data_IF_088205929549
#
_entry.id   IF_088205929549
#
_cell.length_a   1.000
_cell.length_b   1.000
_cell.length_c   1.000
_cell.angle_alpha   90.00
_cell.angle_beta   90.00
_cell.angle_gamma   90.00
#
_symmetry.space_group_name_H-M   'P 1'
#
loop_
_entity.id
_entity.type
_entity.pdbx_description
1 polymer ?
#
# COMPACT_ATOMS: atom_id res chain seq x y z
N UNK A 1 -38.43 -6.21 39.63
CA UNK A 1 -37.99 -4.89 38.99
C UNK A 1 -38.99 -4.94 37.58
N UNK A 2 -39.95 -3.23 37.52
CA UNK A 2 -40.52 -3.23 36.00
C UNK A 2 -39.77 -3.42 35.27
N UNK A 3 -40.14 -3.90 33.84
CA UNK A 3 -39.44 -3.96 32.93
C UNK A 3 -38.97 -2.45 31.99
N UNK A 4 -37.61 -1.64 31.95
CA UNK A 4 -37.61 -0.16 31.44
C UNK A 4 -38.11 -0.14 30.34
N UNK A 5 -39.60 0.60 30.11
CA UNK A 5 -39.87 1.12 28.57
C UNK A 5 -38.61 1.96 28.23
N UNK A 6 -38.02 1.51 26.96
CA UNK A 6 -37.26 2.24 26.17
C UNK A 6 -37.72 3.25 24.79
N UNK A 7 -38.87 3.15 25.31
CA UNK A 7 -39.98 4.25 24.37
C UNK A 7 -39.91 5.89 25.41
N UNK A 8 -39.64 5.76 26.52
CA UNK A 8 -39.25 7.16 27.19
C UNK A 8 -38.10 7.19 27.40
N UNK A 9 -37.72 8.32 26.79
CA UNK A 9 -36.25 8.77 26.88
C UNK A 9 -35.28 8.89 28.08
N UNK A 10 -36.21 8.86 29.22
CA UNK A 10 -35.62 9.53 30.88
C UNK A 10 -35.39 8.00 31.45
N UNK A 11 -36.39 7.01 31.08
CA UNK A 11 -36.05 5.79 31.68
C UNK A 11 -35.01 4.85 31.35
N UNK A 12 -35.01 4.72 29.62
CA UNK A 12 -33.79 4.17 28.98
C UNK A 12 -32.55 4.61 29.12
N UNK A 13 -32.23 6.57 29.72
CA UNK A 13 -31.28 6.68 29.90
C UNK A 13 -30.62 6.76 31.48
N UNK A 14 -31.60 6.33 32.25
CA UNK A 14 -31.47 5.70 33.57
C UNK A 14 -31.01 4.14 33.94
N UNK A 15 -31.80 3.55 32.68
CA UNK A 15 -31.43 2.08 32.51
C UNK A 15 -29.69 2.42 32.43
N UNK A 16 -29.35 2.79 31.13
CA UNK A 16 -27.90 3.19 30.50
C UNK A 16 -26.83 3.63 31.97
N UNK A 17 -27.22 4.27 32.70
CA UNK A 17 -26.72 4.84 33.29
C UNK A 17 -26.46 3.79 34.65
N UNK A 18 -27.34 3.08 34.98
CA UNK A 18 -27.33 1.67 35.83
C UNK A 18 -26.34 0.45 35.35
N UNK A 19 -26.19 0.43 33.82
CA UNK A 19 -25.41 -0.69 33.72
C UNK A 19 -24.05 0.14 33.16
N UNK A 20 -23.41 1.22 33.50
CA UNK A 20 -22.26 1.85 33.69
C UNK A 20 -22.04 2.73 32.23
N UNK A 21 -22.80 3.00 31.63
CA UNK A 21 -22.84 3.88 30.97
C UNK A 21 -22.82 5.57 31.13
N UNK A 22 -21.20 6.55 30.88
CA UNK A 22 -21.07 7.55 31.96
C UNK A 22 -22.11 8.46 31.32
N UNK A 23 -21.76 9.55 32.24
CA UNK A 23 -22.81 10.82 32.04
C UNK A 23 -22.29 12.01 30.58
N UNK A 24 -21.03 11.84 30.57
CA UNK A 24 -20.39 12.75 29.04
C UNK A 24 -19.19 11.83 28.90
N UNK A 25 -18.86 11.91 27.58
CA UNK A 25 -17.78 11.51 26.72
C UNK A 25 -16.72 11.09 27.37
N UNK A 26 -16.46 12.14 27.93
CA UNK A 26 -15.20 12.42 28.90
C UNK A 26 -15.12 11.71 29.86
N UNK A 27 -16.00 11.25 30.57
CA UNK A 27 -15.94 10.37 31.59
C UNK A 27 -15.66 8.73 31.48
N UNK A 28 -15.07 8.40 30.11
CA UNK A 28 -14.57 7.06 29.38
C UNK A 28 -12.71 7.83 30.08
N UNK A 29 -12.33 6.81 30.91
CA UNK A 29 -10.66 6.36 31.00
C UNK A 29 -9.95 6.01 30.08
N UNK A 30 -8.95 6.62 29.36
CA UNK A 30 -8.33 6.26 29.13
C UNK A 30 -7.26 4.78 29.48
N UNK A 31 -7.13 3.29 28.50
CA UNK A 31 -6.64 2.73 29.25
C UNK A 31 -5.11 2.28 29.31
N UNK A 32 -4.41 2.07 30.23
CA UNK A 32 -3.19 1.92 30.98
C UNK A 32 -1.86 1.28 29.63
N UNK A 33 -1.43 2.26 28.59
CA UNK A 33 -0.57 1.57 27.85
C UNK A 33 -1.13 1.43 26.38
N UNK A 34 -2.64 2.43 26.44
CA UNK A 34 -2.84 2.66 24.92
C UNK A 34 -1.58 3.37 24.13
N UNK A 35 -1.57 2.90 22.43
CA UNK A 35 -0.69 3.22 21.70
C UNK A 35 -1.69 4.42 20.91
N UNK A 36 -2.78 4.54 20.91
CA UNK A 36 -3.67 5.10 20.15
C UNK A 36 -3.88 7.04 20.27
N UNK A 37 -3.46 7.41 19.57
CA UNK A 37 -3.17 8.79 19.51
C UNK A 37 -3.94 9.76 20.14
N UNK A 38 -4.19 10.94 20.74
CA UNK A 38 -5.41 11.54 21.66
C UNK A 38 -6.89 12.04 20.36
N UNK A 39 -6.64 12.11 18.88
CA UNK A 39 -7.40 12.30 17.96
C UNK A 39 -8.49 11.22 18.10
N UNK A 40 -7.80 10.05 17.81
CA UNK A 40 -8.55 8.45 17.52
C UNK A 40 -9.03 8.17 19.30
N UNK A 41 -8.64 8.64 20.65
CA UNK A 41 -9.61 8.47 21.52
C UNK A 41 -10.02 9.14 21.59
N UNK A 42 -10.47 10.28 21.54
CA UNK A 42 -11.83 11.34 21.60
C UNK A 42 -12.65 10.62 21.17
N UNK A 43 -12.62 10.53 19.38
CA UNK A 43 -13.63 9.89 18.51
C UNK A 43 -14.40 8.58 19.27
N UNK A 44 -13.27 7.54 19.68
CA UNK A 44 -13.80 6.48 20.18
C UNK A 44 -14.88 6.45 21.11
N UNK A 45 -14.21 7.94 22.30
CA UNK A 45 -14.87 8.23 23.43
C UNK A 45 -16.24 8.80 22.94
N UNK A 46 -16.92 9.24 22.02
CA UNK A 46 -17.86 10.23 21.62
C UNK A 46 -18.89 8.49 20.85
N UNK A 47 -18.00 7.80 20.01
CA UNK A 47 -18.86 6.88 19.52
C UNK A 47 -19.01 5.91 20.99
N UNK A 48 -18.14 5.49 21.43
CA UNK A 48 -18.86 4.82 23.07
C UNK A 48 -20.27 5.63 23.99
N UNK A 49 -19.91 6.77 23.43
CA UNK A 49 -20.87 7.64 24.58
C UNK A 49 -22.51 7.45 23.52
N UNK A 50 -22.19 7.77 22.06
CA UNK A 50 -23.42 7.83 21.16
C UNK A 50 -24.35 6.08 21.42
N UNK A 51 -23.18 5.04 21.47
CA UNK A 51 -23.89 3.64 21.25
C UNK A 51 -24.03 3.46 22.76
N UNK A 52 -23.89 4.22 24.09
CA UNK A 52 -24.24 3.67 25.27
C UNK A 52 -23.76 2.54 25.67
N UNK A 53 -22.30 2.30 25.42
CA UNK A 53 -21.11 1.54 26.07
C UNK A 53 -21.10 1.76 27.24
N UNK A 54 -20.48 0.71 27.94
CA UNK A 54 -20.50 0.96 29.58
C UNK A 54 -18.88 1.39 29.10
N UNK A 55 -18.27 2.12 30.65
CA UNK A 55 -17.02 2.35 30.78
C UNK A 55 -15.76 1.29 30.40
N UNK A 56 -16.28 -0.17 30.64
CA UNK A 56 -15.76 -1.52 30.71
C UNK A 56 -15.32 -2.17 29.65
N UNK A 57 -16.91 -1.60 28.78
CA UNK A 57 -16.94 -2.34 27.25
C UNK A 57 -15.86 -1.73 26.14
N UNK A 58 -16.13 0.17 26.62
CA UNK A 58 -14.95 0.66 25.77
C UNK A 58 -13.56 0.65 25.99
N UNK A 59 -13.36 0.69 26.87
CA UNK A 59 -11.87 0.38 27.54
C UNK A 59 -11.23 -1.21 26.96
N UNK A 60 -12.15 -2.30 27.01
CA UNK A 60 -11.80 -3.60 26.56
C UNK A 60 -11.92 -3.20 25.27
N UNK A 61 -12.57 -2.71 24.58
CA UNK A 61 -12.56 -2.14 22.86
C UNK A 61 -11.13 -1.52 22.55
N UNK A 62 -10.66 -0.69 22.99
CA UNK A 62 -9.56 0.52 23.07
C UNK A 62 -8.75 -0.40 23.43
N UNK A 63 -8.35 -1.22 24.15
CA UNK A 63 -7.09 -2.40 24.53
C UNK A 63 -6.94 -3.23 23.50
N UNK A 64 -7.64 -3.63 23.11
CA UNK A 64 -8.02 -4.58 21.50
C UNK A 64 -7.31 -3.74 20.65
N UNK A 65 -8.33 -2.86 20.25
CA UNK A 65 -7.62 -1.88 19.28
C UNK A 65 -5.80 -1.70 19.19
N UNK A 66 -5.72 -1.37 20.16
CA UNK A 66 -4.61 -0.79 20.87
C UNK A 66 -3.37 -1.83 20.77
N UNK A 67 -4.03 -3.27 20.91
CA UNK A 67 -3.03 -4.40 20.88
C UNK A 67 -3.15 -4.96 18.95
N UNK A 68 -4.05 -4.69 18.47
CA UNK A 68 -4.01 -4.98 17.16
C UNK A 68 -3.57 -4.29 16.30
N UNK A 69 -3.38 -2.62 17.06
CA UNK A 69 -2.06 -1.59 16.00
C UNK A 69 -0.87 -1.84 16.56
N UNK A 70 -0.42 -2.52 17.59
CA UNK A 70 0.58 -2.87 17.73
C UNK A 70 1.15 -4.20 16.86
N UNK A 71 0.44 -4.79 16.67
CA UNK A 71 0.19 -6.32 16.29
C UNK A 71 0.74 -5.95 14.90
N UNK A 72 0.00 -5.15 14.18
CA UNK A 72 0.06 -4.55 12.69
C UNK A 72 1.60 -4.00 12.52
N UNK A 73 2.00 -2.96 13.39
CA UNK A 73 3.18 -2.49 13.29
C UNK A 73 4.12 -3.69 13.19
N UNK A 74 4.03 -4.49 14.25
CA UNK A 74 4.98 -5.95 14.16
C UNK A 74 5.10 -6.64 13.44
N UNK A 75 3.96 -6.63 12.25
CA UNK A 75 4.02 -7.53 11.59
C UNK A 75 4.52 -6.74 10.48
N UNK A 76 4.53 -5.47 10.19
CA UNK A 76 4.89 -4.74 9.01
C UNK A 76 6.36 -4.51 8.95
N UNK A 77 6.91 -4.29 10.01
CA UNK A 77 8.40 -4.47 10.45
C UNK A 77 9.00 -5.87 10.26
N UNK A 78 8.40 -7.04 10.14
CA UNK A 78 8.61 -8.71 10.24
C UNK A 78 8.61 -8.98 8.70
N UNK A 79 7.38 -8.34 8.04
CA UNK A 79 7.40 -8.38 6.71
C UNK A 79 8.61 -7.40 5.67
N UNK A 80 8.80 -6.35 6.37
CA UNK A 80 10.35 -5.80 5.98
C UNK A 80 11.92 -5.96 6.60
N UNK A 81 12.27 -6.95 7.20
CA UNK A 81 13.00 -7.22 7.61
C UNK A 81 13.39 -8.78 6.50
N UNK A 82 11.95 -9.25 6.52
CA UNK A 82 11.76 -10.58 5.43
C UNK A 82 11.92 -10.17 4.08
N UNK A 83 11.31 -8.91 3.49
CA UNK A 83 11.52 -8.46 2.42
C UNK A 83 12.99 -8.18 2.12
N UNK A 84 14.03 -7.28 3.06
CA UNK A 84 15.28 -7.10 3.00
C UNK A 84 16.31 -8.24 2.98
N UNK A 85 15.53 -9.51 3.43
CA UNK A 85 16.39 -10.65 3.70
C UNK A 85 16.27 -11.56 1.99
N UNK A 86 15.04 -11.34 1.78
CA UNK A 86 14.52 -12.22 0.74
C UNK A 86 15.83 -11.63 -1.09
N UNK A 87 15.72 -10.08 -0.92
CA UNK A 87 16.25 -9.26 -1.76
C UNK A 87 17.86 -9.65 -1.56
N UNK A 88 18.31 -9.93 -0.27
CA UNK A 88 19.89 -10.05 -0.08
C UNK A 88 20.23 -11.49 -0.32
N UNK A 89 19.12 -12.46 -0.68
CA UNK A 89 19.53 -14.23 -0.47
C UNK A 89 19.54 -14.32 -2.38
N UNK A 90 18.68 -13.47 -2.86
CA UNK A 90 18.98 -13.37 -4.32
C UNK A 90 19.67 -12.49 -5.24
N UNK A 91 19.95 -11.49 -4.52
CA UNK A 91 21.42 -10.32 -5.28
C UNK A 91 22.47 -10.67 -4.69
N UNK A 92 22.65 -11.17 -3.38
CA UNK A 92 23.71 -10.68 -2.77
C UNK A 92 24.32 -9.70 -2.31
N UNK A 93 26.18 -9.66 -2.72
CA UNK A 93 26.41 -8.18 -2.72
C UNK A 93 25.72 -7.29 -3.33
N UNK A 94 25.17 -7.49 -4.55
CA UNK A 94 24.79 -6.35 -5.25
C UNK A 94 23.60 -5.48 -4.58
N UNK A 95 23.07 -5.84 -3.63
CA UNK A 95 21.78 -5.80 -3.02
C UNK A 95 21.71 -4.66 -2.96
N UNK A 96 22.92 -3.53 -2.41
CA UNK A 96 22.56 -2.41 -1.87
C UNK A 96 22.55 -1.71 -3.18
N UNK A 97 24.06 -1.78 -4.31
CA UNK A 97 23.72 -1.72 -5.26
C UNK A 97 22.42 -0.99 -6.06
N UNK A 98 21.43 -2.57 -6.45
CA UNK A 98 20.62 -3.19 -7.13
C UNK A 98 19.04 -1.66 -6.51
N UNK A 99 19.15 -1.75 -5.32
CA UNK A 99 18.26 -0.93 -4.73
C UNK A 99 18.39 0.00 -4.59
N UNK A 100 19.50 0.77 -4.54
CA UNK A 100 20.01 2.60 -5.14
C UNK A 100 19.51 2.63 -6.72
N UNK A 101 19.82 1.75 -7.48
CA UNK A 101 19.11 1.58 -8.80
C UNK A 101 17.87 1.90 -8.66
N UNK A 102 17.37 0.95 -8.06
CA UNK A 102 15.38 0.83 -8.16
C UNK A 102 14.95 2.26 -7.54
N UNK A 103 15.64 3.19 -6.50
CA UNK A 103 15.30 3.76 -5.70
C UNK A 103 15.54 5.14 -6.68
N UNK A 104 16.59 5.65 -7.59
CA UNK A 104 16.66 6.34 -8.41
C UNK A 104 15.65 6.12 -9.68
N UNK A 105 15.36 5.34 -9.92
CA UNK A 105 13.50 5.08 -10.94
C UNK A 105 12.82 5.95 -10.03
N UNK A 106 12.27 5.79 -8.68
CA UNK A 106 11.38 6.19 -8.11
C UNK A 106 11.82 7.69 -7.87
N UNK A 107 12.78 8.35 -7.85
CA UNK A 107 13.19 9.61 -7.72
C UNK A 107 12.80 10.45 -9.03
N UNK A 108 13.40 9.61 -10.64
CA UNK A 108 13.21 10.21 -11.67
C UNK A 108 11.20 10.47 -11.85
N UNK A 109 10.61 9.23 -11.09
CA UNK A 109 9.21 9.38 -11.67
C UNK A 109 8.65 9.76 -9.84
N UNK A 110 8.12 10.28 -9.52
CA UNK A 110 7.82 10.67 -8.16
C UNK A 110 6.12 10.22 -8.40
N UNK A 111 5.85 8.92 -7.96
CA UNK A 111 4.44 9.02 -7.93
C UNK A 111 3.66 8.93 -6.12
N UNK A 112 4.46 9.52 -5.82
CA UNK A 112 4.34 9.63 -4.20
C UNK A 112 4.02 8.80 -2.95
N UNK A 113 4.40 8.07 -3.70
CA UNK A 113 5.48 6.40 -3.11
C UNK A 113 6.59 6.71 -2.37
N UNK A 114 6.63 6.46 -0.91
CA UNK A 114 8.14 6.31 -0.09
C UNK A 114 9.02 5.23 -0.17
N UNK A 115 10.17 4.96 -0.74
CA UNK A 115 11.02 4.16 -0.84
C UNK A 115 11.03 3.41 0.21
N UNK A 116 10.48 3.51 1.59
CA UNK A 116 10.37 2.61 3.04
C UNK A 116 9.05 2.22 2.97
N UNK A 117 8.44 2.25 2.31
CA UNK A 117 7.28 1.32 1.72
C UNK A 117 7.03 0.45 0.69
N UNK A 118 7.93 0.23 -0.36
CA UNK A 118 8.22 -0.65 -1.19
C UNK A 118 8.47 -1.66 -0.73
N UNK A 119 7.49 -2.90 -1.26
CA UNK A 119 7.54 -4.67 -1.24
C UNK A 119 9.10 -4.99 -1.71
N UNK A 120 9.97 -6.35 -1.93
CA UNK A 120 10.90 -6.59 -2.57
C UNK A 120 10.45 -6.94 -3.97
N UNK A 121 9.59 -7.08 -4.40
CA UNK A 121 8.65 -6.89 -5.79
C UNK A 121 9.05 -5.91 -6.46
N UNK A 122 8.51 -5.14 -5.84
CA UNK A 122 8.00 -3.67 -6.63
C UNK A 122 10.36 -3.11 -6.67
N UNK A 123 10.99 -3.06 -5.86
CA UNK A 123 12.06 -2.98 -5.86
C UNK A 123 12.38 -3.62 -6.92
N UNK A 124 12.19 -5.04 -6.88
CA UNK A 124 12.65 -5.76 -8.25
C UNK A 124 12.40 -5.04 -9.79
N UNK A 125 10.77 -4.81 -9.73
CA UNK A 125 10.25 -3.91 -11.29
C UNK A 125 10.75 -3.06 -11.11
N UNK A 126 11.18 -2.10 -9.86
CA UNK A 126 11.95 -0.86 -10.31
C UNK A 126 13.25 -1.26 -11.29
N UNK A 127 14.05 -1.76 -9.75
CA UNK A 127 15.58 -2.06 -10.96
C UNK A 127 15.41 -2.63 -12.41
N UNK A 128 14.45 -3.49 -12.45
CA UNK A 128 14.66 -3.92 -14.07
C UNK A 128 14.03 -2.82 -15.18
N UNK A 129 12.80 -1.50 -14.45
CA UNK A 129 12.87 -0.44 -15.19
C UNK A 129 14.27 0.66 -15.01
N UNK A 130 14.90 0.72 -14.01
CA UNK A 130 16.42 0.99 -14.51
C UNK A 130 17.36 0.60 -15.07
N UNK A 131 17.39 -0.79 -15.19
CA UNK A 131 18.25 -1.27 -16.53
C UNK A 131 17.75 -1.08 -18.00
N UNK A 132 16.50 -1.27 -18.55
CA UNK A 132 16.33 -0.98 -19.25
C UNK A 132 16.46 0.52 -20.10
N UNK A 133 16.24 1.14 -18.86
CA UNK A 133 16.49 2.64 -19.61
C UNK A 133 17.92 3.29 -19.26
N UNK A 134 19.00 2.61 -18.90
CA UNK A 134 20.27 2.88 -18.23
C UNK A 134 21.12 1.95 -19.62
N UNK A 135 20.10 0.95 -20.68
CA UNK A 135 20.96 0.33 -21.53
C UNK A 135 21.68 -0.81 -21.03
N UNK A 136 21.68 -0.91 -19.40
CA UNK A 136 23.05 -1.76 -19.24
C UNK A 136 22.84 -3.16 -18.64
N UNK A 137 21.14 -3.39 -19.24
CA UNK A 137 20.10 -4.97 -19.00
C UNK A 137 20.43 -5.65 -20.15
N UNK A 138 21.02 -5.30 -21.14
CA UNK A 138 20.90 -6.69 -22.81
C UNK A 138 22.41 -6.79 -23.23
N UNK A 139 23.16 -7.65 -22.64
CA UNK A 139 24.13 -8.60 -23.77
C UNK A 139 23.43 -9.75 -23.05
N UNK A 140 22.59 -10.31 -24.14
CA UNK A 140 21.61 -11.67 -23.81
C UNK A 140 23.14 -12.40 -24.38
N UNK A 141 23.60 -13.04 -24.22
CA UNK A 141 24.35 -13.86 -25.26
C UNK A 141 23.44 -15.53 -25.11
N UNK A 142 22.75 -15.42 -26.77
CA UNK A 142 22.13 -15.96 -27.28
C UNK A 142 20.61 -15.82 -27.74
N UNK A 143 20.63 -15.53 -29.21
CA UNK A 143 19.50 -16.00 -29.82
C UNK A 143 19.62 -15.25 -31.41
N UNK A 144 20.27 -16.12 -31.93
CA UNK A 144 20.77 -16.49 -33.40
C UNK A 144 19.52 -17.18 -33.38
N UNK A 145 18.04 -16.87 -33.98
CA UNK A 145 16.87 -17.10 -35.22
C UNK A 145 16.07 -16.06 -35.00
N UNK A 146 15.83 -15.81 -36.04
CA UNK A 146 14.60 -15.36 -36.68
C UNK A 146 13.29 -14.72 -36.30
N UNK A 147 12.59 -13.85 -36.07
CA UNK A 147 11.83 -13.25 -36.88
C UNK A 147 11.79 -11.30 -36.82
N UNK A 148 11.22 -10.28 -37.92
CA UNK A 148 11.40 -8.78 -37.61
C UNK A 148 10.41 -8.56 -36.54
N UNK A 149 10.20 -9.24 -35.66
CA UNK A 149 9.74 -8.21 -34.81
C UNK A 149 9.76 -6.86 -34.93
N UNK A 150 8.68 -6.04 -35.48
CA UNK A 150 9.18 -4.45 -35.30
C UNK A 150 9.10 -4.43 -33.71
N UNK A 151 10.02 -4.57 -33.05
CA UNK A 151 10.59 -4.30 -31.21
C UNK A 151 10.73 -2.56 -31.75
N UNK A 152 10.05 -1.96 -30.65
CA UNK A 152 10.78 -0.02 -30.75
C UNK A 152 12.34 -0.56 -29.98
N UNK A 153 13.03 0.29 -30.06
CA UNK A 153 14.20 0.47 -29.25
C UNK A 153 13.72 1.04 -28.48
N UNK A 154 14.46 1.15 -27.17
CA UNK A 154 14.61 1.15 -25.82
C UNK A 154 14.26 2.65 -25.60
N UNK A 155 14.89 3.95 -26.72
CA UNK A 155 14.33 5.24 -26.75
C UNK A 155 12.98 5.31 -27.21
N UNK A 156 12.22 4.77 -28.29
CA UNK A 156 10.92 4.67 -29.05
C UNK A 156 10.37 4.82 -27.55
N UNK A 157 10.51 3.26 -27.00
CA UNK A 157 9.78 2.85 -26.25
C UNK A 157 9.31 3.97 -24.63
N UNK A 158 10.74 4.27 -24.51
CA UNK A 158 10.56 6.01 -23.63
C UNK A 158 10.00 7.04 -23.62
N UNK A 159 10.07 7.27 -25.58
CA UNK A 159 9.52 8.61 -25.70
C UNK A 159 7.69 8.00 -26.01
N UNK A 160 7.47 6.57 -26.61
CA UNK A 160 5.82 6.11 -26.62
C UNK A 160 5.29 6.02 -25.02
N UNK A 161 5.97 5.94 -23.98
CA UNK A 161 5.61 5.63 -22.42
C UNK A 161 5.32 6.92 -22.06
N UNK A 162 6.27 8.16 -22.38
CA UNK A 162 6.25 9.63 -21.93
C UNK A 162 5.27 9.83 -22.24
N UNK A 163 4.86 9.84 -23.65
CA UNK A 163 3.67 10.18 -24.36
C UNK A 163 2.49 9.99 -23.77
N UNK A 164 2.19 8.80 -23.36
CA UNK A 164 1.04 8.12 -22.66
C UNK A 164 0.97 8.70 -21.66
N UNK A 165 1.66 8.91 -20.31
CA UNK A 165 1.52 9.55 -19.18
C UNK A 165 1.30 10.91 -19.66
N UNK A 166 1.75 11.54 -20.40
CA UNK A 166 1.33 12.99 -20.92
C UNK A 166 -0.54 13.35 -21.26
N UNK A 167 -0.33 11.95 -22.10
CA UNK A 167 -1.98 11.48 -22.47
C UNK A 167 -3.29 11.67 -21.21
N UNK A 168 -2.73 10.91 -20.01
CA UNK A 168 -2.88 10.13 -19.34
C UNK A 168 -3.09 11.54 -18.52
N UNK A 169 -2.03 11.87 -17.96
CA UNK A 169 -2.35 13.49 -17.14
C UNK A 169 -3.33 14.27 -17.69
N UNK A 170 -2.67 14.88 -19.08
CA UNK A 170 -4.05 15.62 -19.46
C UNK A 170 -5.23 15.80 -19.73
N UNK A 171 -5.57 14.49 -19.51
CA UNK A 171 -6.80 14.68 -19.62
C UNK A 171 -7.88 14.65 -20.54
N UNK A 172 -6.99 15.51 -21.91
CA UNK A 172 -7.67 16.05 -23.21
C UNK A 172 -8.69 15.70 -23.63
N UNK A 173 -8.85 14.21 -23.65
CA UNK A 173 -10.14 13.58 -24.39
C UNK A 173 -11.09 13.34 -23.91
N UNK A 174 -11.29 12.88 -22.48
CA UNK A 174 -11.88 13.14 -21.85
C UNK A 174 -12.39 10.80 -21.44
N UNK A 175 -11.02 10.58 -21.37
CA UNK A 175 -10.08 9.26 -21.26
C UNK A 175 -11.03 8.64 -19.29
N UNK A 176 -11.82 7.81 -20.00
CA UNK A 176 -12.51 7.34 -18.49
C UNK A 176 -10.76 6.83 -17.70
N UNK A 177 -11.22 6.53 -15.99
CA UNK A 177 -10.56 5.88 -15.23
C UNK A 177 -9.73 4.48 -15.57
N UNK A 178 -10.93 3.50 -16.52
CA UNK A 178 -10.42 2.75 -16.65
C UNK A 178 -9.26 2.29 -18.28
N UNK A 179 -10.17 3.01 -19.39
CA UNK A 179 -9.20 3.50 -20.27
C UNK A 179 -7.68 4.18 -20.28
N UNK A 180 -7.79 4.99 -18.79
CA UNK A 180 -6.41 5.44 -18.07
C UNK A 180 -5.64 4.46 -17.87
N UNK A 181 -6.24 3.80 -16.68
CA UNK A 181 -5.40 2.35 -16.37
C UNK A 181 -4.85 1.20 -17.43
N UNK A 182 -5.49 1.26 -18.37
CA UNK A 182 -5.54 0.17 -19.40
C UNK A 182 -4.24 0.70 -20.52
N UNK A 183 -4.28 2.02 -20.97
CA UNK A 183 -2.90 2.82 -21.44
C UNK A 183 -1.81 3.03 -20.80
N UNK A 184 -2.13 3.16 -19.19
CA UNK A 184 -0.58 2.74 -18.64
C UNK A 184 -0.29 1.89 -18.76
N UNK A 185 -0.85 0.35 -18.76
CA UNK A 185 -0.69 -0.64 -18.93
C UNK A 185 -0.04 -1.10 -19.87
N UNK A 186 -0.61 -1.09 -21.17
CA UNK A 186 -0.08 -0.88 -22.30
C UNK A 186 1.43 -0.34 -22.05
N UNK A 187 1.42 0.66 -22.18
CA UNK A 187 2.66 1.72 -21.81
C UNK A 187 4.03 0.67 -20.77
N UNK A 188 3.59 0.08 -20.05
CA UNK A 188 4.12 -0.59 -19.03
C UNK A 188 4.75 -1.57 -19.73
N UNK A 189 4.12 -2.43 -20.41
CA UNK A 189 4.19 -3.52 -21.24
C UNK A 189 5.18 -3.49 -22.26
N UNK A 190 4.90 -2.50 -23.26
CA UNK A 190 5.67 -1.98 -24.16
C UNK A 190 7.18 -1.69 -23.26
N UNK A 191 7.53 -1.17 -22.45
CA UNK A 191 9.02 -0.96 -21.66
C UNK A 191 9.28 -2.03 -21.06
N UNK A 192 8.29 -3.26 -21.07
CA UNK A 192 9.28 -4.43 -20.22
C UNK A 192 9.36 -5.09 -21.15
N UNK A 193 8.91 -5.57 -22.32
CA UNK A 193 8.88 -6.32 -23.74
C UNK A 193 10.03 -5.70 -24.70
N UNK A 194 10.12 -4.09 -24.77
CA UNK A 194 11.35 -3.96 -26.05
C UNK A 194 12.17 -3.61 -24.98
N UNK A 195 12.26 -2.86 -23.89
CA UNK A 195 13.35 -2.89 -22.93
C UNK A 195 14.31 -4.22 -22.52
N UNK A 196 14.24 -5.03 -23.19
CA UNK A 196 15.00 -6.37 -23.05
C UNK A 196 14.42 -7.37 -21.53
N UNK A 197 13.66 -7.17 -21.09
CA UNK A 197 13.19 -8.23 -19.96
C UNK A 197 12.22 -9.53 -20.74
N UNK A 198 12.90 -10.42 -21.05
CA UNK A 198 12.09 -11.83 -20.99
C UNK A 198 11.77 -12.40 -19.66
N UNK A 199 11.02 -11.80 -18.72
CA UNK A 199 9.85 -11.87 -17.50
C UNK A 199 8.50 -11.76 -17.75
N UNK A 200 8.28 -12.47 -17.88
CA UNK A 200 7.03 -13.70 -18.18
C UNK A 200 6.00 -12.77 -16.97
N UNK A 201 5.21 -11.39 -17.72
CA UNK A 201 4.43 -11.56 -16.68
C UNK A 201 3.16 -11.62 -15.70
N UNK A 202 3.31 -13.13 -16.07
CA UNK A 202 2.72 -14.01 -15.25
C UNK A 202 3.62 -14.24 -13.66
N UNK A 203 4.90 -13.75 -13.94
CA UNK A 203 5.37 -14.40 -12.58
C UNK A 203 5.32 -13.40 -11.73
N UNK A 204 5.00 -11.93 -11.87
CA UNK A 204 4.70 -10.94 -11.48
C UNK A 204 3.44 -10.87 -10.73
N UNK A 205 2.25 -11.58 -11.49
CA UNK A 205 0.68 -12.02 -10.59
C UNK A 205 0.82 -13.39 -9.70
N UNK A 206 1.98 -14.20 -9.93
CA UNK A 206 1.64 -15.54 -9.41
C UNK A 206 2.37 -15.09 -7.60
N UNK A 207 3.00 -14.00 -7.37
CA UNK A 207 3.63 -14.15 -6.11
C UNK A 207 3.05 -13.26 -4.81
N UNK A 208 1.50 -13.69 -5.09
CA UNK A 208 0.23 -12.99 -3.87
C UNK A 208 -0.54 -14.31 -3.79
N UNK A 209 0.42 -15.54 -2.63
CA UNK A 209 -0.50 -16.15 -2.39
C UNK A 209 0.67 -15.99 -1.18
#
# INVERSE_FOLDING_TARGET
MLKPDFTQEVQREEFYRTIGKPEKAEDYEKPEGSTLDDATEAELRELGFKHHLTKAQLKGFMQDLSGLQKQTLTNIEEARETGKQSLKDEWGMATEERTDAAFKVLEEFPDGRSTENLTPSEIKALYKVHTSLTGKGAQIHSQQDAQPSHRRTPKEAKDYYESVLKRVSQNKEGLTREEQMRLTKDAMDVMVQDGGADGDINTLRAGGH
#
